data_IF_443553469991
#
_entry.id   IF_443553469991
#
_cell.length_a   1.000
_cell.length_b   1.000
_cell.length_c   1.000
_cell.angle_alpha   90.00
_cell.angle_beta   90.00
_cell.angle_gamma   90.00
#
_symmetry.space_group_name_H-M   'P 1'
#
loop_
_entity.id
_entity.type
_entity.pdbx_description
1 polymer ?
#
# COMPACT_ATOMS: atom_id res chain seq x y z
N UNK A 1 -7.06 -9.40 -8.86
CA UNK A 1 -6.96 -9.03 -7.25
C UNK A 1 -8.42 -7.69 -7.92
N UNK A 2 -9.39 -7.90 -7.29
CA UNK A 2 -10.51 -6.64 -7.04
C UNK A 2 -10.41 -5.90 -6.25
N UNK A 3 -9.94 -4.77 -6.38
CA UNK A 3 -9.58 -3.33 -5.73
C UNK A 3 -10.79 -3.47 -5.47
N UNK A 4 -11.96 -2.82 -6.04
CA UNK A 4 -13.54 -2.84 -5.74
C UNK A 4 -13.72 -3.46 -4.43
N UNK A 5 -13.79 -4.69 -4.61
CA UNK A 5 -13.95 -5.36 -3.81
C UNK A 5 -13.36 -5.26 -2.22
N UNK A 6 -11.98 -5.52 -2.18
CA UNK A 6 -11.17 -5.34 -1.47
C UNK A 6 -11.39 -3.68 -0.48
N UNK A 7 -11.80 -2.78 -1.43
CA UNK A 7 -12.28 -1.51 -0.77
C UNK A 7 -13.57 -1.61 -0.13
N UNK A 8 -14.55 -2.38 -0.60
CA UNK A 8 -15.67 -2.42 -0.12
C UNK A 8 -15.80 -3.69 1.42
N UNK A 9 -15.10 -4.03 1.19
CA UNK A 9 -14.18 -5.10 2.64
C UNK A 9 -13.81 -4.31 3.54
N UNK A 10 -13.01 -3.01 3.08
CA UNK A 10 -12.24 -2.50 4.27
C UNK A 10 -13.08 -1.37 4.66
N UNK A 11 -13.55 -0.96 3.81
CA UNK A 11 -14.80 -0.11 4.30
C UNK A 11 -15.98 -0.48 5.14
N UNK A 12 -16.38 -1.96 5.29
CA UNK A 12 -17.03 -2.24 6.04
C UNK A 12 -16.73 -2.90 7.07
N UNK A 13 -15.82 -3.12 6.84
CA UNK A 13 -14.39 -3.44 8.15
C UNK A 13 -14.71 -2.17 9.26
N UNK A 14 -14.48 -1.03 8.96
CA UNK A 14 -14.38 0.34 9.49
C UNK A 14 -15.72 0.84 10.06
N UNK A 15 -16.67 0.18 9.52
CA UNK A 15 -18.04 0.82 9.21
C UNK A 15 -18.30 -0.22 10.75
N UNK A 16 -18.51 -1.24 10.55
CA UNK A 16 -18.57 -2.41 11.65
C UNK A 16 -17.86 -1.79 12.92
N UNK A 17 -16.93 -0.86 13.13
CA UNK A 17 -16.11 -0.70 14.36
C UNK A 17 -16.68 0.82 14.61
N UNK A 18 -17.62 1.51 14.11
CA UNK A 18 -17.40 3.23 13.81
C UNK A 18 -16.34 3.37 13.78
N UNK A 19 -15.49 3.36 12.82
CA UNK A 19 -14.32 3.99 12.72
C UNK A 19 -14.13 5.21 11.86
N UNK A 20 -15.20 5.22 11.06
CA UNK A 20 -14.90 6.11 10.04
C UNK A 20 -14.97 7.70 10.50
N UNK A 21 -15.10 8.18 11.90
CA UNK A 21 -14.75 8.88 12.66
C UNK A 21 -13.14 9.62 12.26
N UNK A 22 -12.62 8.32 12.53
CA UNK A 22 -11.25 8.58 12.60
C UNK A 22 -10.31 8.66 10.90
N UNK A 23 -11.14 7.87 10.19
CA UNK A 23 -9.96 7.46 8.69
C UNK A 23 -10.58 9.16 7.79
N UNK A 24 -10.39 10.57 8.56
CA UNK A 24 -9.46 11.29 7.71
C UNK A 24 -8.30 11.06 6.72
N UNK A 25 -8.29 11.72 5.75
CA UNK A 25 -7.27 12.15 4.70
C UNK A 25 -5.65 11.84 5.61
N UNK A 26 -5.81 13.26 6.65
CA UNK A 26 -4.66 13.27 7.52
C UNK A 26 -4.43 12.19 8.06
N UNK A 27 -5.04 11.65 8.79
CA UNK A 27 -5.22 10.47 9.45
C UNK A 27 -4.79 8.97 9.05
N UNK A 28 -5.19 8.75 7.40
CA UNK A 28 -4.60 7.78 7.06
C UNK A 28 -3.61 7.60 6.65
N UNK A 29 -3.26 8.87 5.78
CA UNK A 29 -1.67 9.13 5.19
C UNK A 29 -1.02 9.21 6.59
N UNK A 30 -0.77 9.00 8.06
CA UNK A 30 -0.27 9.57 9.30
C UNK A 30 -0.11 7.84 9.71
N UNK A 31 -1.29 6.96 9.53
CA UNK A 31 -0.95 5.81 9.65
C UNK A 31 -0.12 5.28 8.54
N UNK A 32 -0.39 5.28 7.22
CA UNK A 32 0.30 4.37 6.15
C UNK A 32 2.07 4.95 6.16
N UNK A 33 2.08 6.11 7.00
CA UNK A 33 3.42 6.38 6.73
C UNK A 33 4.35 5.74 7.92
N UNK A 34 2.99 5.26 9.52
CA UNK A 34 3.77 4.59 10.47
C UNK A 34 4.18 3.02 9.91
N UNK A 35 3.14 2.50 9.07
CA UNK A 35 3.04 1.26 8.32
C UNK A 35 4.52 0.78 7.51
N UNK A 36 4.23 1.90 6.97
CA UNK A 36 5.53 2.01 5.65
C UNK A 36 7.06 1.99 6.65
N UNK A 37 7.14 2.51 7.78
CA UNK A 37 7.98 2.53 8.52
C UNK A 37 8.40 1.13 9.05
N UNK A 38 7.36 0.52 9.77
CA UNK A 38 7.25 -1.11 9.63
C UNK A 38 8.02 -1.32 8.95
N UNK A 39 7.44 -1.56 8.24
CA UNK A 39 7.95 -2.56 6.59
C UNK A 39 9.27 -2.34 6.47
N UNK A 40 10.19 -0.89 6.94
CA UNK A 40 10.98 -0.77 6.26
C UNK A 40 11.82 -1.28 7.80
N UNK A 41 11.61 -0.86 9.20
CA UNK A 41 11.95 -1.73 10.08
C UNK A 41 12.64 -3.19 10.05
N UNK A 42 12.10 -4.15 8.99
CA UNK A 42 12.09 -5.32 8.41
C UNK A 42 13.94 -5.56 7.69
N UNK A 43 14.35 -4.25 6.80
CA UNK A 43 15.44 -4.26 5.77
C UNK A 43 16.14 -3.02 6.65
N UNK A 44 16.47 -2.65 7.78
CA UNK A 44 17.36 -1.21 8.19
C UNK A 44 18.57 -0.83 8.29
N UNK A 45 18.62 -2.88 8.53
CA UNK A 45 20.43 -3.33 9.32
C UNK A 45 20.45 -4.00 7.65
N UNK A 46 20.04 -4.36 7.00
CA UNK A 46 20.59 -5.60 5.37
C UNK A 46 21.29 -4.78 4.87
N UNK A 47 22.29 -5.39 4.72
CA UNK A 47 22.83 -5.19 2.57
C UNK A 47 22.29 -5.32 1.67
N UNK A 48 22.36 -4.82 0.66
CA UNK A 48 21.69 -5.07 -0.43
C UNK A 48 21.77 -6.96 -1.01
N UNK A 49 22.63 -7.70 -0.66
CA UNK A 49 22.40 -8.68 -0.72
C UNK A 49 21.67 -9.37 0.26
N UNK A 50 21.87 -8.74 1.46
CA UNK A 50 21.16 -9.62 2.69
C UNK A 50 19.13 -9.44 2.63
N UNK A 51 18.76 -8.18 1.73
CA UNK A 51 18.06 -7.23 1.78
C UNK A 51 16.86 -8.51 0.34
N UNK A 52 17.75 -9.37 -0.45
CA UNK A 52 16.94 -10.16 -1.20
C UNK A 52 16.64 -11.67 -0.48
N UNK A 53 17.36 -11.63 0.58
CA UNK A 53 17.05 -13.50 1.25
C UNK A 53 16.41 -13.18 2.06
N UNK A 54 15.00 -14.17 2.33
CA UNK A 54 14.20 -13.41 3.42
C UNK A 54 13.60 -14.94 3.79
N UNK A 55 14.05 -14.99 5.48
CA UNK A 55 13.80 -16.22 5.97
C UNK A 55 12.20 -16.58 6.07
N UNK A 56 11.82 -17.40 6.41
CA UNK A 56 10.04 -17.92 6.09
C UNK A 56 9.38 -17.09 7.03
N UNK A 57 10.19 -16.70 8.48
CA UNK A 57 9.21 -15.83 8.96
C UNK A 57 9.78 -14.16 9.13
N UNK A 58 10.99 -13.52 8.10
CA UNK A 58 10.63 -12.25 8.05
C UNK A 58 9.84 -11.89 7.27
N UNK A 59 9.82 -13.07 6.31
CA UNK A 59 8.73 -12.85 4.79
C UNK A 59 7.22 -12.92 5.41
N UNK A 60 6.86 -13.56 6.35
CA UNK A 60 5.79 -13.57 6.70
C UNK A 60 5.35 -12.37 7.09
N UNK A 61 5.96 -11.87 7.84
CA UNK A 61 6.34 -10.46 8.52
C UNK A 61 6.13 -9.00 7.52
N UNK A 62 7.37 -9.10 6.24
CA UNK A 62 6.79 -7.96 5.60
C UNK A 62 5.87 -8.62 4.83
N UNK A 63 5.15 -9.53 4.35
CA UNK A 63 3.91 -9.96 4.15
C UNK A 63 2.60 -9.19 4.90
N UNK A 64 2.95 -8.93 5.53
CA UNK A 64 1.64 -8.50 6.62
C UNK A 64 1.90 -6.35 6.72
N UNK A 65 2.80 -6.34 6.59
CA UNK A 65 3.37 -4.67 6.72
C UNK A 65 2.54 -4.52 5.42
N UNK A 66 3.46 -4.92 4.17
CA UNK A 66 3.11 -4.91 2.71
C UNK A 66 1.59 -4.55 2.59
N UNK A 67 0.91 -5.67 3.15
CA UNK A 67 -0.73 -5.35 3.38
C UNK A 67 -1.45 -4.32 3.78
N UNK A 68 -0.72 -4.25 5.50
CA UNK A 68 -1.26 -3.09 6.20
C UNK A 68 -1.00 -1.21 5.60
N UNK A 69 0.18 -0.78 4.92
CA UNK A 69 0.14 0.00 3.53
C UNK A 69 -0.59 -0.04 2.86
N UNK A 70 -0.98 -1.33 2.11
CA UNK A 70 -1.92 -0.90 1.21
C UNK A 70 -3.56 -0.64 1.35
N UNK A 71 -3.77 -1.49 2.67
CA UNK A 71 -4.93 -1.25 2.74
C UNK A 71 -5.55 -0.19 3.93
N UNK A 72 -4.37 1.09 3.77
CA UNK A 72 -4.82 2.16 4.09
C UNK A 72 -4.68 3.15 2.64
N UNK A 73 -4.24 2.97 1.82
CA UNK A 73 -4.14 3.31 0.73
C UNK A 73 -5.77 3.30 -0.09
N UNK A 74 -6.03 2.21 -0.08
CA UNK A 74 -7.27 1.81 -0.61
C UNK A 74 -8.44 2.11 0.79
N UNK A 75 -8.12 2.50 1.70
CA UNK A 75 -8.84 3.12 2.11
C UNK A 75 -8.88 5.03 2.33
N UNK A 76 -7.77 5.39 2.08
CA UNK A 76 -7.43 6.86 1.62
C UNK A 76 -8.48 7.11 0.56
N UNK A 77 -7.98 6.08 -0.95
CA UNK A 77 -8.66 6.19 -2.35
C UNK A 77 -10.02 6.00 -1.85
N UNK A 78 -10.86 5.25 -1.22
CA UNK A 78 -12.16 5.20 -0.85
C UNK A 78 -13.04 6.77 -0.33
N UNK A 79 -11.87 6.91 1.03
CA UNK A 79 -12.57 8.43 1.74
C UNK A 79 -12.40 9.68 0.39
N UNK A 80 -11.10 10.20 -0.51
CA UNK A 80 -11.08 10.60 -1.19
C UNK A 80 -12.16 10.53 -2.85
N UNK A 81 -12.85 9.63 -2.67
CA UNK A 81 -13.38 9.36 -4.39
C UNK A 81 -12.16 9.01 -5.18
N UNK A 82 -11.77 8.56 -5.06
CA UNK A 82 -10.29 8.40 -6.09
C UNK A 82 -10.80 7.19 -6.66
N UNK A 83 -10.75 6.63 -8.44
CA UNK A 83 -10.48 5.39 -8.89
C UNK A 83 -8.82 4.98 -8.51
N UNK A 84 -8.49 4.12 -7.77
CA UNK A 84 -7.36 4.01 -7.71
C UNK A 84 -6.79 3.10 -8.73
N UNK A 85 -7.41 1.89 -9.12
CA UNK A 85 -7.07 1.38 -10.65
C UNK A 85 -7.05 2.20 -11.70
N UNK A 86 -7.67 2.73 -11.97
CA UNK A 86 -7.57 3.61 -13.20
C UNK A 86 -6.26 4.76 -12.84
N UNK A 87 -6.64 5.28 -11.87
CA UNK A 87 -5.60 5.95 -11.51
C UNK A 87 -4.29 5.37 -11.92
N UNK A 88 -3.59 3.98 -10.97
CA UNK A 88 -2.65 3.68 -11.27
C UNK A 88 -2.02 3.20 -12.78
N UNK A 89 -3.23 2.49 -13.73
CA UNK A 89 -2.99 2.24 -15.08
C UNK A 89 -2.34 3.58 -16.23
N UNK A 90 -2.73 4.62 -15.49
CA UNK A 90 -2.48 6.23 -16.00
C UNK A 90 -1.39 6.45 -15.77
N UNK A 91 -0.89 6.14 -14.16
CA UNK A 91 0.24 6.31 -13.77
C UNK A 91 1.61 5.58 -14.07
N UNK A 92 1.37 4.53 -15.14
CA UNK A 92 1.83 3.06 -15.73
C UNK A 92 2.31 3.92 -17.07
N UNK A 93 0.76 4.15 -17.79
CA UNK A 93 1.29 5.12 -19.16
C UNK A 93 2.48 6.13 -19.07
N UNK A 94 1.99 7.05 -18.26
CA UNK A 94 3.20 8.11 -18.07
C UNK A 94 4.34 7.62 -17.59
N UNK A 95 4.17 6.85 -16.63
CA UNK A 95 6.18 6.47 -16.45
C UNK A 95 6.96 5.78 -17.83
N UNK A 96 6.05 5.25 -18.76
CA UNK A 96 6.53 4.05 -19.55
C UNK A 96 6.80 5.42 -20.80
N UNK A 97 6.33 7.16 -20.85
CA UNK A 97 6.74 7.59 -21.51
C UNK A 97 7.89 8.25 -21.10
N UNK A 98 7.70 8.59 -19.77
CA UNK A 98 9.21 8.95 -19.22
C UNK A 98 10.59 8.34 -18.57
N UNK A 99 9.88 6.78 -19.25
CA UNK A 99 11.40 6.15 -18.98
C UNK A 99 11.11 4.75 -19.95
N UNK A 100 11.23 5.34 -22.03
CA UNK A 100 11.15 4.33 -22.29
C UNK A 100 12.30 3.32 -22.38
N UNK A 101 11.54 2.00 -23.10
CA UNK A 101 12.35 0.81 -23.12
C UNK A 101 14.10 1.24 -24.07
N UNK A 102 14.93 1.02 -23.27
CA UNK A 102 16.38 0.74 -23.90
C UNK A 102 16.03 0.17 -25.70
N UNK A 103 16.24 1.08 -26.23
CA UNK A 103 16.44 0.54 -27.89
C UNK A 103 17.40 -0.55 -28.08
N UNK A 104 17.15 -1.68 -27.99
CA UNK A 104 17.73 -2.75 -28.90
C UNK A 104 18.76 -2.17 -30.26
#
# INVERSE_FOLDING_TARGET
>A
MDLNQLMLDVRQFAKDRDWERYHTPKNLCMAMSVEMAELLEHFQWDTAEESQQLSSEKRTAVEQEMADVLLYMIRLSDVLNVDLETAIREKILLNAIKYPPLSK
#
